data_IF_284797801836
#
_entry.id   IF_284797801836
#
_cell.length_a   1.000
_cell.length_b   1.000
_cell.length_c   1.000
_cell.angle_alpha   90.00
_cell.angle_beta   90.00
_cell.angle_gamma   90.00
#
_symmetry.space_group_name_H-M   'P 1'
#
loop_
_entity.id
_entity.type
_entity.pdbx_description
1 polymer ?
#
# COMPACT_ATOMS: atom_id res chain seq x y z
N UNK A 1 6.04 -56.37 -16.97
CA UNK A 1 6.60 -55.04 -17.50
C UNK A 1 5.69 -53.92 -17.83
N UNK A 2 5.21 -53.56 -16.12
CA UNK A 2 3.79 -52.83 -16.23
C UNK A 2 4.06 -51.16 -15.42
N UNK A 3 5.20 -51.61 -13.98
CA UNK A 3 5.42 -50.60 -13.25
C UNK A 3 5.39 -49.25 -13.70
N UNK A 4 7.24 -49.27 -14.48
CA UNK A 4 7.18 -48.03 -14.89
C UNK A 4 6.75 -47.49 -15.51
N UNK A 5 5.44 -47.58 -16.39
CA UNK A 5 4.63 -46.82 -16.87
C UNK A 5 3.63 -46.51 -16.17
N UNK A 6 3.04 -47.18 -14.98
CA UNK A 6 2.12 -46.14 -13.97
C UNK A 6 3.12 -45.40 -12.97
N UNK A 7 4.31 -45.62 -12.71
CA UNK A 7 4.78 -44.45 -12.34
C UNK A 7 5.08 -43.43 -13.09
N UNK A 8 5.01 -43.17 -14.12
CA UNK A 8 5.65 -41.93 -15.21
C UNK A 8 4.61 -41.57 -15.37
N UNK A 9 3.42 -41.52 -16.14
CA UNK A 9 2.07 -41.38 -15.63
C UNK A 9 1.69 -40.32 -14.68
N UNK A 10 1.77 -41.35 -13.50
CA UNK A 10 0.90 -40.75 -11.98
C UNK A 10 2.58 -39.34 -11.84
N UNK A 11 3.92 -39.61 -12.30
CA UNK A 11 4.80 -38.54 -12.04
C UNK A 11 4.36 -37.13 -12.97
N UNK A 12 3.55 -37.84 -14.22
CA UNK A 12 3.26 -36.34 -14.89
C UNK A 12 2.29 -35.81 -14.48
N UNK A 13 0.97 -37.11 -14.18
CA UNK A 13 -0.07 -36.02 -13.34
C UNK A 13 0.07 -35.30 -12.43
N UNK A 14 0.92 -36.15 -11.13
CA UNK A 14 0.90 -35.73 -10.22
C UNK A 14 2.01 -34.82 -9.92
N UNK A 15 2.81 -34.20 -11.33
CA UNK A 15 3.48 -32.98 -10.95
C UNK A 15 2.54 -31.90 -11.21
N UNK A 16 2.30 -31.81 -10.12
CA UNK A 16 1.90 -30.23 -9.67
C UNK A 16 2.66 -28.97 -10.19
N UNK A 17 2.37 -28.12 -11.25
CA UNK A 17 3.54 -26.96 -11.98
C UNK A 17 2.83 -26.07 -10.26
N UNK A 18 4.10 -25.61 -9.64
CA UNK A 18 3.90 -25.17 -8.91
C UNK A 18 2.84 -23.61 -8.93
N UNK A 19 1.52 -23.64 -8.55
CA UNK A 19 0.36 -23.01 -8.23
C UNK A 19 0.68 -21.66 -7.92
N UNK A 20 1.63 -21.41 -7.23
CA UNK A 20 1.97 -20.04 -6.21
C UNK A 20 2.18 -18.88 -7.69
N UNK A 21 2.47 -19.52 -8.83
CA UNK A 21 3.13 -18.25 -9.29
C UNK A 21 2.13 -17.31 -10.06
N UNK A 22 0.63 -17.44 -10.16
CA UNK A 22 -0.04 -16.28 -10.82
C UNK A 22 -0.43 -15.69 -9.79
N UNK A 23 -0.58 -16.46 -7.98
CA UNK A 23 -1.21 -15.72 -7.21
C UNK A 23 -0.20 -14.69 -6.51
N UNK A 24 1.46 -15.01 -6.84
CA UNK A 24 2.31 -13.91 -6.26
C UNK A 24 2.16 -12.68 -7.29
N UNK A 25 2.11 -13.00 -8.79
CA UNK A 25 1.68 -11.39 -9.30
C UNK A 25 0.41 -10.92 -8.82
N UNK A 26 -0.42 -11.35 -8.98
CA UNK A 26 -1.84 -11.21 -8.18
C UNK A 26 -1.57 -10.15 -6.77
N UNK A 27 -0.96 -10.73 -5.74
CA UNK A 27 -0.53 -10.39 -4.70
C UNK A 27 0.43 -9.20 -4.42
N UNK A 28 1.90 -8.86 -5.14
CA UNK A 28 2.06 -8.15 -5.83
C UNK A 28 1.29 -7.07 -6.13
N UNK A 29 0.45 -6.77 -7.15
CA UNK A 29 -0.38 -5.92 -7.86
C UNK A 29 -1.31 -5.34 -6.69
N UNK A 30 -1.79 -6.36 -5.99
CA UNK A 30 -2.70 -5.66 -4.82
C UNK A 30 -1.64 -4.87 -3.87
N UNK A 31 -0.92 -5.63 -3.63
CA UNK A 31 -0.19 -4.99 -2.70
C UNK A 31 0.28 -2.77 -2.83
N UNK A 32 0.87 -3.53 -4.33
CA UNK A 32 1.01 -2.19 -4.70
C UNK A 32 -0.30 -0.72 -4.65
N UNK A 33 -1.58 -1.08 -5.36
CA UNK A 33 -2.48 -1.06 -5.20
C UNK A 33 -3.04 -0.36 -3.86
N UNK A 34 -2.68 -1.42 -2.84
CA UNK A 34 -3.45 -0.98 -1.50
C UNK A 34 -2.86 0.36 -0.95
N UNK A 35 -1.12 0.16 -1.19
CA UNK A 35 -0.04 1.37 -0.97
C UNK A 35 -0.42 2.62 -1.59
N UNK A 36 -0.55 2.18 -3.02
CA UNK A 36 -0.93 3.81 -3.34
C UNK A 36 -2.40 4.33 -3.20
N UNK A 37 -3.47 3.78 -2.96
CA UNK A 37 -4.90 3.95 -2.80
C UNK A 37 -4.87 4.80 -1.01
N UNK A 38 -4.05 3.76 -0.72
CA UNK A 38 -4.63 3.75 0.71
C UNK A 38 -3.14 4.48 1.70
N UNK A 39 -2.74 5.55 0.38
CA UNK A 39 -1.66 6.41 1.01
C UNK A 39 -2.03 7.37 1.82
N UNK A 40 -1.67 7.30 3.53
CA UNK A 40 -2.24 8.35 4.32
C UNK A 40 -2.50 9.57 3.51
N UNK A 41 -3.20 10.59 3.70
CA UNK A 41 -2.71 11.81 2.72
C UNK A 41 -2.20 12.52 4.13
N UNK A 42 -1.04 13.09 3.91
CA UNK A 42 -0.05 13.71 5.04
C UNK A 42 -0.16 15.15 4.98
N UNK A 43 -1.44 15.61 5.90
CA UNK A 43 -1.65 17.07 6.18
C UNK A 43 -0.41 17.63 6.28
N UNK A 44 0.65 16.89 6.96
CA UNK A 44 1.44 17.24 7.55
C UNK A 44 2.86 17.94 6.96
N UNK A 45 2.69 16.77 5.85
CA UNK A 45 3.99 17.61 4.18
C UNK A 45 3.25 18.54 3.75
N UNK A 46 2.15 19.26 3.68
CA UNK A 46 1.13 20.46 2.65
C UNK A 46 0.74 21.23 4.01
N UNK A 47 1.07 21.24 5.42
CA UNK A 47 0.68 22.45 6.13
C UNK A 47 2.41 22.70 6.44
N UNK A 48 3.72 22.99 6.69
CA UNK A 48 4.55 23.45 6.69
C UNK A 48 4.78 24.98 6.34
N UNK A 49 3.16 25.93 6.56
CA UNK A 49 3.47 27.37 6.54
C UNK A 49 2.11 27.25 7.64
N UNK A 50 2.40 27.59 8.91
CA UNK A 50 1.33 27.86 10.00
C UNK A 50 0.86 28.70 9.69
N UNK A 51 0.06 29.64 10.61
CA UNK A 51 -0.92 30.72 10.02
C UNK A 51 -0.11 32.12 9.66
N UNK A 52 0.12 32.39 8.74
CA UNK A 52 0.54 33.52 7.94
C UNK A 52 0.65 35.11 8.61
N UNK A 53 1.88 36.03 8.16
CA UNK A 53 1.38 37.02 9.14
C UNK A 53 0.38 37.41 9.56
N UNK A 54 -0.76 37.46 7.94
CA UNK A 54 -1.38 37.93 7.80
C UNK A 54 -2.33 37.78 8.32
N UNK A 55 -2.91 36.45 9.55
CA UNK A 55 -3.44 35.88 10.12
C UNK A 55 -3.31 36.52 11.51
N UNK A 56 -1.65 36.67 12.19
CA UNK A 56 -1.12 37.32 13.33
C UNK A 56 -1.81 39.18 13.29
N UNK A 57 -2.18 39.86 12.41
CA UNK A 57 -2.16 40.95 11.89
C UNK A 57 -3.85 40.81 12.30
N UNK A 58 -4.64 39.91 11.95
CA UNK A 58 -5.78 39.90 11.96
C UNK A 58 -6.40 39.68 13.52
N UNK A 59 -5.93 38.68 14.50
CA UNK A 59 -5.79 38.46 15.71
C UNK A 59 -5.24 38.88 16.99
N UNK A 60 -3.80 40.01 16.66
CA UNK A 60 -3.12 40.74 17.26
C UNK A 60 -4.64 41.61 17.76
N UNK A 61 -5.04 42.47 16.94
CA UNK A 61 -6.26 43.27 17.85
C UNK A 61 -6.88 42.74 19.02
N UNK A 62 -7.06 41.38 18.90
CA UNK A 62 -7.87 41.05 19.91
C UNK A 62 -7.15 40.45 21.54
N UNK A 63 -6.08 40.21 21.31
CA UNK A 63 -5.24 39.91 22.39
C UNK A 63 -4.63 40.88 23.02
N UNK A 64 -5.28 41.98 22.82
CA UNK A 64 -4.50 43.64 23.60
C UNK A 64 -5.50 44.32 24.27
N UNK A 65 -6.44 43.55 25.66
CA UNK A 65 -7.02 44.20 26.24
C UNK A 65 -7.02 42.90 27.36
N UNK A 66 -5.57 42.92 28.33
CA UNK A 66 -5.45 42.47 29.39
C UNK A 66 -4.33 43.15 30.19
N UNK A 67 -4.32 44.90 29.85
CA UNK A 67 -3.16 44.77 30.82
C UNK A 67 -3.99 46.82 31.60
#
# INVERSE_FOLDING_TARGET
>A
MSAFSDSYVSRVLLATPPQGRGLDVVMRRWRWLRTSLFDPYRPELHYMRGPGPKWRTKHARSAGSAS
#
